data_IF_121659748523
#
_entry.id   IF_121659748523
#
_cell.length_a   1.000
_cell.length_b   1.000
_cell.length_c   1.000
_cell.angle_alpha   90.00
_cell.angle_beta   90.00
_cell.angle_gamma   90.00
#
_symmetry.space_group_name_H-M   'P 1'
#
loop_
_entity.id
_entity.type
_entity.pdbx_description
1 polymer ?
#
# COMPACT_ATOMS: atom_id res chain seq x y z
N UNK A 1 25.16 11.83 2.45
CA UNK A 1 24.64 11.16 1.56
C UNK A 1 23.66 11.40 1.13
N UNK A 2 23.53 10.56 -0.33
CA UNK A 2 22.30 10.96 -1.21
C UNK A 2 21.26 10.17 -0.29
N UNK A 3 19.97 10.54 -0.02
CA UNK A 3 18.96 10.19 0.27
C UNK A 3 18.27 8.60 -0.35
N UNK A 4 17.67 7.43 0.54
CA UNK A 4 17.47 6.58 -0.89
C UNK A 4 15.87 6.48 -0.05
N UNK A 5 15.11 5.82 -1.32
CA UNK A 5 13.61 5.37 -1.32
C UNK A 5 13.85 3.47 -0.53
N UNK A 6 13.20 3.38 0.25
CA UNK A 6 12.75 2.24 1.06
C UNK A 6 11.86 1.90 0.43
N UNK A 7 12.07 0.16 -0.16
CA UNK A 7 10.85 -0.03 -1.19
C UNK A 7 10.85 -1.26 -0.80
N UNK A 8 9.27 -2.01 -0.47
CA UNK A 8 9.07 -3.08 0.21
C UNK A 8 9.55 -4.49 -0.76
N UNK A 9 8.42 -4.15 -1.78
CA UNK A 9 8.41 -4.74 -3.16
C UNK A 9 8.16 -4.11 -4.47
N UNK A 10 8.87 -4.59 -5.67
CA UNK A 10 8.29 -3.77 -6.88
C UNK A 10 7.65 -5.10 -7.68
N UNK A 11 6.15 -4.43 -8.20
CA UNK A 11 5.66 -5.65 -8.73
C UNK A 11 5.80 -5.51 -10.22
N UNK A 12 5.97 -6.19 -11.26
CA UNK A 12 5.84 -5.86 -12.82
C UNK A 12 4.48 -6.52 -13.19
N UNK A 13 3.72 -5.70 -14.40
CA UNK A 13 2.97 -6.43 -14.72
C UNK A 13 1.70 -6.09 -14.31
N UNK A 14 1.11 -5.04 -13.13
CA UNK A 14 -0.07 -4.61 -12.44
C UNK A 14 -0.89 -4.54 -13.36
N UNK A 15 -2.27 -4.68 -13.16
CA UNK A 15 -3.48 -4.60 -14.14
C UNK A 15 -4.35 -4.18 -13.06
N UNK A 16 -4.31 -3.73 -12.07
CA UNK A 16 -5.20 -3.35 -10.76
C UNK A 16 -5.10 -1.95 -10.07
N UNK A 17 -3.57 -1.30 -10.75
CA UNK A 17 -3.05 -0.49 -10.16
C UNK A 17 -2.83 0.75 -10.43
N UNK A 18 -4.37 1.27 -11.88
CA UNK A 18 -4.25 2.28 -12.55
C UNK A 18 -4.37 1.44 -14.06
N UNK A 19 -4.44 2.56 -14.56
CA UNK A 19 -5.01 2.08 -16.33
C UNK A 19 -3.50 1.78 -16.83
N UNK A 20 -4.11 0.88 -17.66
CA UNK A 20 -3.01 0.11 -18.29
C UNK A 20 -2.10 -0.66 -17.84
N UNK A 21 -1.20 -1.61 -18.24
CA UNK A 21 -0.07 -2.42 -17.51
C UNK A 21 0.72 -1.29 -16.74
N UNK A 22 1.31 -1.80 -15.51
CA UNK A 22 1.68 -0.51 -14.56
C UNK A 22 2.99 -1.79 -14.17
N UNK A 23 3.87 -0.95 -13.82
CA UNK A 23 4.64 -1.24 -12.60
C UNK A 23 4.69 -0.96 -11.09
N UNK A 24 4.15 -1.53 -10.22
CA UNK A 24 4.04 -1.31 -8.96
C UNK A 24 4.79 -0.98 -7.82
N UNK A 25 5.43 -0.16 -6.99
CA UNK A 25 6.33 0.14 -6.19
C UNK A 25 6.37 0.25 -5.24
N UNK A 26 6.13 -0.74 -3.91
CA UNK A 26 5.89 -0.81 -3.07
C UNK A 26 6.64 -0.38 -1.67
N UNK A 27 6.20 1.23 -1.42
CA UNK A 27 6.84 1.99 -0.41
C UNK A 27 7.17 0.93 1.07
N UNK A 28 8.37 1.29 2.26
CA UNK A 28 8.02 0.67 3.15
C UNK A 28 7.56 2.44 3.83
N UNK A 29 7.04 2.05 5.37
CA UNK A 29 6.22 3.26 5.68
C UNK A 29 5.10 3.36 5.94
N UNK A 30 4.22 3.19 6.63
CA UNK A 30 2.60 3.97 7.20
C UNK A 30 2.42 4.44 8.13
N UNK A 31 1.82 5.70 7.86
CA UNK A 31 1.40 6.46 9.30
C UNK A 31 -0.46 6.26 9.52
N UNK A 32 -1.40 4.95 8.79
CA UNK A 32 -2.09 4.26 9.35
C UNK A 32 -1.62 2.97 9.64
N UNK A 33 -2.85 2.67 10.73
CA UNK A 33 -3.23 1.12 11.38
C UNK A 33 -3.77 0.40 11.45
N UNK A 34 -4.19 0.05 9.99
CA UNK A 34 -5.72 -0.08 9.45
C UNK A 34 -5.97 -1.63 9.54
N UNK A 35 -6.81 -2.26 10.76
CA UNK A 35 -7.00 -3.63 11.49
C UNK A 35 -7.21 -4.36 10.16
N UNK A 36 -7.27 -4.13 8.65
CA UNK A 36 -7.43 -5.28 7.35
C UNK A 36 -6.26 -4.92 6.76
N UNK A 37 -5.28 -4.49 7.08
CA UNK A 37 -3.99 -4.27 5.90
C UNK A 37 -3.72 -5.31 4.88
N UNK A 38 -3.32 -4.94 4.24
CA UNK A 38 -2.66 -6.30 3.13
C UNK A 38 -1.44 -6.18 3.08
N UNK A 39 -0.94 -5.01 3.18
CA UNK A 39 0.61 -4.82 3.62
C UNK A 39 1.37 -4.86 4.95
N UNK A 40 1.31 -5.06 5.65
CA UNK A 40 1.52 -4.81 7.39
C UNK A 40 2.56 -4.67 7.32
N UNK A 41 3.51 -6.06 6.57
CA UNK A 41 5.06 -5.52 6.59
C UNK A 41 5.78 -4.50 5.94
N UNK A 42 4.84 -3.77 5.48
CA UNK A 42 5.34 -2.22 4.89
C UNK A 42 5.08 -1.00 6.07
N UNK A 43 4.57 -1.46 7.48
CA UNK A 43 4.08 -0.32 8.32
C UNK A 43 5.33 0.63 8.84
N UNK A 44 6.55 -0.58 9.20
CA UNK A 44 7.82 0.14 9.48
C UNK A 44 8.57 0.96 8.53
N UNK A 45 9.26 1.82 9.06
CA UNK A 45 9.90 2.84 8.06
C UNK A 45 11.87 2.34 7.88
N UNK A 46 11.61 1.64 8.62
CA UNK A 46 13.10 0.50 8.43
C UNK A 46 13.24 -1.10 7.78
N UNK A 47 13.92 -1.36 7.31
CA UNK A 47 13.78 -2.87 6.49
C UNK A 47 13.66 -3.70 7.92
N UNK A 48 13.07 -4.45 8.08
CA UNK A 48 12.92 -5.67 8.56
C UNK A 48 12.79 -6.91 8.22
N UNK A 49 13.16 -7.97 9.16
CA UNK A 49 12.70 -9.75 8.85
C UNK A 49 11.80 -10.21 9.06
N UNK A 50 11.44 -10.77 7.79
CA UNK A 50 10.37 -11.57 7.80
C UNK A 50 10.74 -13.16 7.74
N UNK A 51 9.95 -13.82 8.76
CA UNK A 51 9.85 -15.00 9.39
C UNK A 51 7.95 -16.10 8.94
N UNK A 52 8.49 -16.75 8.05
CA UNK A 52 7.59 -17.59 7.61
C UNK A 52 7.80 -18.84 8.05
N UNK A 53 7.02 -19.02 9.01
CA UNK A 53 6.89 -20.50 9.97
C UNK A 53 7.02 -21.91 8.89
N UNK A 54 5.89 -22.08 8.35
CA UNK A 54 4.98 -23.27 7.62
C UNK A 54 6.35 -23.61 6.47
N UNK A 55 7.59 -22.62 5.99
CA UNK A 55 8.85 -23.02 4.93
C UNK A 55 9.62 -23.43 5.97
N UNK A 56 9.69 -23.06 7.16
CA UNK A 56 11.00 -23.36 8.47
C UNK A 56 11.33 -25.16 8.63
N UNK A 57 12.21 -25.67 8.35
CA UNK A 57 12.33 -27.15 8.54
C UNK A 57 13.19 -27.77 9.55
N UNK A 58 13.55 -26.55 10.40
CA UNK A 58 14.49 -26.95 12.03
C UNK A 58 15.43 -27.12 11.88
N UNK A 59 16.46 -26.65 10.57
CA UNK A 59 17.78 -27.11 10.34
C UNK A 59 19.03 -26.49 11.59
N UNK A 60 18.77 -25.08 11.99
CA UNK A 60 19.35 -24.35 13.22
C UNK A 60 20.39 -23.58 12.75
N UNK A 61 20.90 -23.88 11.61
CA UNK A 61 21.76 -22.56 10.76
C UNK A 61 21.80 -21.39 11.25
N UNK A 62 20.44 -20.98 10.99
CA UNK A 62 20.06 -19.45 11.25
C UNK A 62 20.37 -18.83 12.91
N UNK A 63 20.55 -19.86 13.81
CA UNK A 63 20.51 -19.86 15.23
C UNK A 63 22.17 -19.37 15.38
N UNK A 64 23.32 -20.80 14.42
CA UNK A 64 24.44 -20.79 14.76
C UNK A 64 25.26 -19.41 14.38
N UNK A 65 24.85 -18.75 13.03
CA UNK A 65 25.01 -17.13 12.63
C UNK A 65 24.75 -16.08 13.30
N UNK A 66 23.38 -15.85 14.12
CA UNK A 66 22.85 -14.50 14.42
C UNK A 66 23.83 -14.05 15.60
N UNK A 67 24.39 -12.99 15.43
CA UNK A 67 25.53 -12.18 16.26
C UNK A 67 24.44 -12.00 17.18
N UNK A 68 22.95 -11.63 17.56
CA UNK A 68 22.31 -10.96 18.09
C UNK A 68 21.46 -11.96 19.01
N UNK A 69 21.59 -12.69 19.02
CA UNK A 69 20.73 -14.30 19.43
C UNK A 69 19.16 -14.26 18.75
N UNK A 70 19.05 -13.83 17.90
CA UNK A 70 17.42 -13.25 17.62
C UNK A 70 17.15 -14.67 17.45
N UNK A 71 17.89 -15.66 16.77
CA UNK A 71 17.11 -16.91 16.22
C UNK A 71 17.30 -17.65 17.46
N UNK A 72 16.35 -18.62 17.48
CA UNK A 72 16.82 -19.18 19.25
C UNK A 72 16.00 -20.82 18.70
N UNK A 73 15.95 -21.58 19.67
CA UNK A 73 15.35 -22.70 19.75
C UNK A 73 15.03 -23.04 21.28
N UNK A 74 13.46 -23.09 21.25
CA UNK A 74 12.62 -23.63 22.56
C UNK A 74 11.86 -24.73 22.31
N UNK A 75 11.70 -25.77 23.31
CA UNK A 75 11.05 -26.90 22.92
C UNK A 75 11.49 -27.84 21.42
N UNK A 76 12.62 -27.94 20.63
CA UNK A 76 12.49 -28.31 19.60
C UNK A 76 11.69 -27.19 18.67
N UNK A 77 11.82 -25.83 18.33
CA UNK A 77 10.92 -25.15 17.75
C UNK A 77 11.58 -23.74 17.41
N UNK A 78 11.99 -23.22 16.44
CA UNK A 78 12.41 -22.35 15.87
C UNK A 78 11.80 -21.32 16.62
N UNK A 79 12.38 -20.11 17.05
CA UNK A 79 11.73 -18.97 17.69
C UNK A 79 12.29 -17.71 17.22
N UNK A 80 12.02 -16.73 17.06
CA UNK A 80 12.36 -15.67 16.25
C UNK A 80 11.85 -14.79 17.72
N UNK A 81 13.07 -14.21 18.25
CA UNK A 81 13.03 -12.66 19.07
C UNK A 81 13.12 -11.51 18.60
N UNK A 82 12.46 -11.21 18.08
CA UNK A 82 12.23 -9.55 17.15
C UNK A 82 12.51 -8.78 18.04
N UNK A 83 12.84 -8.43 19.47
CA UNK A 83 13.30 -7.54 19.78
C UNK A 83 15.18 -7.39 20.02
N UNK A 84 15.80 -8.33 19.89
CA UNK A 84 17.10 -8.68 19.43
C UNK A 84 17.83 -8.58 17.99
N UNK A 85 16.06 -8.45 16.93
CA UNK A 85 16.87 -8.15 15.44
C UNK A 85 17.45 -6.63 15.50
N UNK A 86 19.10 -7.10 14.64
CA UNK A 86 19.56 -6.10 14.50
C UNK A 86 19.51 -5.84 12.63
N UNK A 87 18.68 -6.79 12.21
CA UNK A 87 18.27 -6.64 10.59
C UNK A 87 19.37 -6.95 9.91
N UNK A 88 21.05 -7.95 10.02
CA UNK A 88 21.84 -8.11 9.55
C UNK A 88 22.16 -8.84 8.41
N UNK A 89 20.86 -9.61 8.46
CA UNK A 89 20.63 -10.43 6.46
C UNK A 89 21.26 -11.94 6.76
N UNK A 90 22.80 -12.16 7.92
CA UNK A 90 22.80 -13.38 7.51
C UNK A 90 22.01 -14.23 7.80
N UNK A 91 21.43 -14.82 8.58
CA UNK A 91 20.17 -15.43 8.48
C UNK A 91 19.55 -16.37 7.80
N UNK A 92 19.08 -15.27 6.49
CA UNK A 92 18.96 -14.78 4.97
C UNK A 92 19.39 -15.89 4.15
N UNK A 93 20.94 -15.14 4.36
CA UNK A 93 22.11 -15.94 3.23
C UNK A 93 22.12 -17.82 3.48
N UNK A 94 21.64 -17.63 4.67
CA UNK A 94 22.15 -19.19 4.82
C UNK A 94 20.52 -20.14 4.87
N UNK A 95 19.68 -19.68 4.70
CA UNK A 95 18.11 -19.93 5.32
C UNK A 95 18.16 -20.59 3.54
N UNK A 96 18.11 -22.27 3.57
CA UNK A 96 17.87 -22.76 2.32
C UNK A 96 15.96 -22.82 1.71
N UNK A 97 15.54 -22.90 2.65
CA UNK A 97 14.41 -22.94 2.04
C UNK A 97 13.47 -20.99 2.44
N UNK A 98 14.00 -20.30 2.36
CA UNK A 98 13.62 -18.89 2.55
C UNK A 98 12.66 -18.55 3.33
N UNK A 99 12.71 -19.32 4.24
CA UNK A 99 12.00 -19.09 6.14
C UNK A 99 12.05 -17.73 6.01
N UNK A 100 13.45 -16.98 5.92
CA UNK A 100 13.47 -15.89 6.54
C UNK A 100 13.75 -14.88 5.51
N UNK A 101 13.27 -13.97 5.28
CA UNK A 101 13.19 -12.70 4.43
C UNK A 101 13.99 -11.44 5.03
N UNK A 102 14.70 -10.47 4.09
CA UNK A 102 14.66 -8.87 4.31
C UNK A 102 13.26 -8.56 3.49
N UNK A 103 12.86 -7.85 4.26
CA UNK A 103 11.60 -6.50 3.73
C UNK A 103 12.14 -5.56 3.57
N UNK A 104 12.07 -4.56 2.56
CA UNK A 104 12.89 -3.41 2.44
C UNK A 104 14.08 -3.09 1.90
N UNK A 105 14.20 -2.92 0.94
CA UNK A 105 15.41 -2.43 0.28
C UNK A 105 15.69 -1.36 -0.24
N UNK A 106 16.85 -0.44 -0.28
CA UNK A 106 17.25 1.09 -0.38
C UNK A 106 17.68 1.24 -1.75
N UNK A 107 16.86 2.26 -2.80
CA UNK A 107 16.94 2.44 -3.91
C UNK A 107 17.92 3.86 -3.79
N UNK A 108 18.30 4.12 -4.35
CA UNK A 108 18.68 5.81 -4.92
C UNK A 108 17.47 6.39 -6.33
N UNK A 109 17.14 7.37 -6.15
CA UNK A 109 16.05 7.78 -7.31
C UNK A 109 16.63 7.41 -8.58
N UNK A 110 17.92 7.09 -8.90
CA UNK A 110 18.60 6.85 -10.08
C UNK A 110 18.38 5.36 -10.41
N UNK A 111 18.89 4.88 -9.35
CA UNK A 111 18.87 2.96 -9.49
C UNK A 111 17.92 2.58 -10.22
N UNK A 112 16.22 3.47 -9.09
CA UNK A 112 14.96 2.73 -9.73
C UNK A 112 14.36 3.68 -10.67
N UNK A 113 14.87 4.12 -11.10
CA UNK A 113 14.45 4.73 -12.40
C UNK A 113 14.92 4.11 -13.95
N UNK A 114 16.17 3.65 -13.76
CA UNK A 114 16.55 3.09 -14.49
C UNK A 114 15.96 1.49 -14.71
N UNK A 115 15.83 0.82 -13.28
CA UNK A 115 14.98 -0.56 -13.28
C UNK A 115 13.67 -0.43 -13.82
N UNK A 116 12.49 0.92 -13.46
CA UNK A 116 11.74 0.95 -13.93
C UNK A 116 11.37 1.11 -15.32
N UNK A 117 12.62 1.89 -16.42
CA UNK A 117 12.47 1.69 -17.73
C UNK A 117 12.55 0.72 -18.06
N UNK A 118 12.91 -0.28 -17.99
CA UNK A 118 12.87 -1.66 -18.04
C UNK A 118 11.53 -1.95 -18.83
N UNK A 119 10.73 -1.46 -18.79
CA UNK A 119 9.43 -2.01 -18.76
C UNK A 119 8.73 -0.66 -19.54
N UNK A 120 9.20 0.29 -19.78
CA UNK A 120 8.97 0.92 -20.78
C UNK A 120 7.54 0.89 -21.89
N UNK A 121 8.33 -0.10 -22.46
CA UNK A 121 7.51 -0.64 -24.07
C UNK A 121 6.43 -0.96 -23.57
N UNK A 122 5.81 -1.67 -22.44
CA UNK A 122 4.65 -2.46 -21.88
C UNK A 122 3.60 -0.79 -21.65
N UNK A 123 4.52 -0.07 -21.05
CA UNK A 123 3.51 1.24 -20.63
C UNK A 123 3.04 1.80 -21.86
N UNK A 124 4.09 2.26 -22.86
CA UNK A 124 3.29 2.64 -24.20
C UNK A 124 2.72 1.90 -24.81
N UNK A 125 2.54 0.62 -24.90
CA UNK A 125 1.13 -0.07 -25.51
C UNK A 125 0.15 -0.43 -24.92
N UNK A 126 0.36 0.07 -23.73
CA UNK A 126 -1.10 -0.33 -23.05
C UNK A 126 -1.64 1.03 -22.12
N UNK A 127 -0.72 2.35 -22.53
CA UNK A 127 -0.90 3.74 -21.87
C UNK A 127 -0.78 3.58 -20.40
N UNK A 128 0.02 2.49 -20.18
CA UNK A 128 0.13 2.19 -18.45
C UNK A 128 1.10 2.83 -17.94
N UNK A 129 2.09 2.35 -16.63
CA UNK A 129 3.32 3.42 -16.52
C UNK A 129 3.48 2.81 -15.11
N UNK A 130 4.05 3.71 -14.21
CA UNK A 130 4.22 3.40 -12.76
C UNK A 130 3.61 4.08 -11.51
N UNK A 131 3.13 3.39 -10.98
CA UNK A 131 2.35 3.40 -9.13
C UNK A 131 2.89 3.45 -8.15
N UNK A 132 3.15 4.20 -7.53
CA UNK A 132 3.70 4.25 -6.43
C UNK A 132 2.69 3.90 -5.19
N UNK A 133 2.98 3.21 -4.27
CA UNK A 133 2.15 2.18 -3.21
C UNK A 133 2.42 1.59 -2.21
N UNK A 134 1.93 0.62 -1.58
CA UNK A 134 3.03 0.00 -0.43
C UNK A 134 2.14 0.30 0.42
N UNK A 135 3.06 1.07 1.95
CA UNK A 135 2.41 1.96 2.78
C UNK A 135 1.93 2.88 2.58
N UNK A 136 2.62 4.41 2.72
CA UNK A 136 2.22 5.45 2.51
C UNK A 136 3.23 6.26 1.83
N UNK A 137 3.15 6.59 0.26
CA UNK A 137 3.65 6.97 -0.62
C UNK A 137 4.20 8.18 0.23
N UNK A 138 3.39 9.29 0.52
CA UNK A 138 3.95 10.39 1.24
C UNK A 138 4.77 10.73 2.16
N UNK A 139 4.94 9.03 2.91
CA UNK A 139 6.00 9.37 4.05
C UNK A 139 7.42 9.07 3.22
N UNK A 140 7.90 9.40 2.27
CA UNK A 140 9.06 9.40 1.04
C UNK A 140 9.00 10.50 0.42
N UNK A 141 8.19 11.11 0.08
CA UNK A 141 7.95 12.37 -1.00
C UNK A 141 8.91 13.25 -1.09
N UNK A 142 9.68 13.31 -0.67
CA UNK A 142 10.98 14.42 -0.82
C UNK A 142 11.62 13.65 -2.21
N UNK A 143 12.23 12.77 -1.87
CA UNK A 143 13.18 11.72 -2.42
C UNK A 143 11.98 11.42 -4.07
N UNK A 144 11.00 10.35 -3.67
CA UNK A 144 9.74 10.42 -4.54
C UNK A 144 9.74 11.55 -5.92
N UNK A 145 9.96 12.52 -4.98
CA UNK A 145 9.27 13.84 -6.19
C UNK A 145 10.54 13.96 -7.29
N UNK A 146 11.73 13.44 -6.78
CA UNK A 146 13.11 13.30 -7.40
C UNK A 146 13.16 12.81 -8.78
N UNK A 147 12.65 11.25 -7.94
CA UNK A 147 12.19 9.74 -8.98
C UNK A 147 11.00 9.95 -10.02
N UNK A 148 9.59 10.77 -9.36
CA UNK A 148 8.88 11.37 -10.70
C UNK A 148 9.06 11.89 -11.32
N UNK A 149 9.95 12.89 -11.43
CA UNK A 149 10.63 14.19 -12.34
C UNK A 149 11.39 13.43 -13.19
N UNK A 150 11.99 12.38 -12.95
CA UNK A 150 13.02 11.60 -13.95
C UNK A 150 12.01 10.79 -14.86
N UNK A 151 10.74 9.87 -14.21
CA UNK A 151 9.91 9.04 -15.00
C UNK A 151 8.95 10.18 -15.84
N UNK A 152 8.64 11.35 -15.54
CA UNK A 152 7.82 12.33 -16.24
C UNK A 152 9.07 12.51 -17.73
N UNK A 153 10.49 12.97 -17.38
CA UNK A 153 11.10 13.48 -18.03
C UNK A 153 11.00 12.42 -19.36
N UNK A 154 11.16 10.80 -19.28
CA UNK A 154 10.78 9.91 -20.11
C UNK A 154 9.70 9.46 -20.59
N UNK A 155 8.60 10.88 -20.41
CA UNK A 155 6.81 10.33 -20.85
C UNK A 155 6.41 9.17 -20.06
N UNK A 156 7.00 8.99 -18.53
CA UNK A 156 6.45 7.31 -18.30
C UNK A 156 5.33 8.16 -16.97
N UNK A 157 4.11 7.75 -17.36
CA UNK A 157 2.89 7.64 -16.49
C UNK A 157 2.94 7.64 -15.02
N UNK A 158 2.94 8.43 -13.97
CA UNK A 158 2.89 8.22 -12.90
C UNK A 158 1.51 8.23 -11.68
N UNK A 159 1.49 7.25 -11.09
CA UNK A 159 0.09 7.76 -10.09
C UNK A 159 0.69 7.14 -8.60
N UNK A 160 -0.38 7.64 -8.08
CA UNK A 160 0.23 7.64 -6.53
C UNK A 160 -1.40 6.91 -5.80
N UNK A 161 -0.95 5.66 -5.18
CA UNK A 161 -2.11 5.22 -3.97
C UNK A 161 -2.00 5.52 -2.65
N UNK A 162 -2.45 6.71 -2.15
CA UNK A 162 -2.99 6.86 -0.90
C UNK A 162 -4.14 7.22 -0.45
N UNK A 163 -3.76 7.39 0.87
CA UNK A 163 -5.04 7.46 1.92
C UNK A 163 -5.18 9.01 1.93
N UNK A 164 -4.05 10.09 1.46
CA UNK A 164 -4.04 11.27 1.60
C UNK A 164 -4.49 11.61 3.51
N UNK A 165 -3.76 10.80 4.43
CA UNK A 165 -3.80 11.30 5.36
C UNK A 165 -2.15 11.91 5.97
N UNK A 166 -1.88 13.12 5.10
CA UNK A 166 -0.58 13.97 5.26
C UNK A 166 -1.17 15.63 5.12
N UNK A 167 0.40 15.87 5.74
CA UNK A 167 -0.12 17.66 5.25
C UNK A 167 -0.72 18.24 3.95
N UNK A 168 -1.28 19.00 3.53
CA UNK A 168 -1.54 19.19 2.15
C UNK A 168 -0.49 19.67 1.07
N UNK A 169 0.41 20.80 1.78
CA UNK A 169 1.69 20.86 1.43
C UNK A 169 2.19 19.71 0.38
N UNK A 170 2.55 18.52 1.05
CA UNK A 170 2.99 17.62 0.72
C UNK A 170 2.61 16.74 -0.31
N UNK A 171 1.30 16.81 -0.28
CA UNK A 171 0.36 16.15 -1.59
C UNK A 171 0.23 17.26 -2.81
N UNK A 172 -0.02 18.55 -2.46
CA UNK A 172 -0.36 19.84 -3.45
C UNK A 172 1.07 19.44 -4.26
N UNK A 173 2.46 19.04 -3.73
CA UNK A 173 3.79 19.30 -4.14
C UNK A 173 4.16 17.66 -5.28
N UNK A 174 3.44 16.97 -4.73
CA UNK A 174 3.23 15.60 -5.64
C UNK A 174 2.14 15.57 -6.57
N UNK A 175 1.08 16.58 -6.95
CA UNK A 175 0.41 16.47 -7.24
C UNK A 175 1.09 17.38 -8.85
N UNK A 176 2.42 17.82 -8.95
CA UNK A 176 3.29 18.46 -9.84
C UNK A 176 4.09 17.61 -11.38
N UNK A 177 3.99 16.15 -10.25
CA UNK A 177 5.06 15.15 -10.82
C UNK A 177 3.61 14.18 -10.97
N UNK A 178 2.55 13.89 -10.39
CA UNK A 178 1.47 12.47 -10.47
C UNK A 178 0.89 13.09 -12.04
N UNK A 179 0.01 12.19 -12.70
CA UNK A 179 -1.10 11.80 -13.35
C UNK A 179 -2.49 11.45 -13.09
N UNK A 180 -2.05 10.24 -11.89
CA UNK A 180 -3.08 10.06 -11.31
C UNK A 180 -3.02 9.74 -9.69
N UNK A 181 -4.08 9.86 -9.53
CA UNK A 181 -4.30 9.33 -7.82
C UNK A 181 -5.35 8.47 -7.76
N UNK A 182 -4.70 7.26 -7.24
CA UNK A 182 -5.64 6.18 -6.46
C UNK A 182 -6.02 6.40 -5.22
N UNK A 183 -7.06 7.20 -4.43
CA UNK A 183 -7.18 7.41 -3.31
C UNK A 183 -8.12 6.23 -2.35
N UNK A 184 -6.76 5.45 -1.48
CA UNK A 184 -7.96 4.43 -0.84
C UNK A 184 -8.76 5.60 0.60
N UNK A 185 -10.19 5.95 0.13
CA UNK A 185 -11.05 6.11 0.99
C UNK A 185 -11.62 5.26 2.00
N UNK A 186 -11.12 4.81 3.18
CA UNK A 186 -11.31 3.84 3.88
C UNK A 186 -12.49 3.91 4.50
N UNK A 187 -13.09 5.04 5.14
CA UNK A 187 -14.38 5.03 5.66
C UNK A 187 -15.02 6.34 5.91
N UNK A 188 -16.56 6.92 5.83
CA UNK A 188 -16.57 8.07 5.95
C UNK A 188 -17.02 8.48 7.39
N UNK A 189 -17.24 7.66 8.40
CA UNK A 189 -17.52 7.89 9.74
C UNK A 189 -16.09 8.14 10.43
N UNK A 190 -16.03 9.46 11.24
CA UNK A 190 -14.46 9.83 11.87
C UNK A 190 -14.08 9.32 12.82
N UNK A 191 -15.12 8.97 13.51
CA UNK A 191 -15.01 7.88 14.94
C UNK A 191 -15.06 6.13 14.34
N UNK A 192 -15.67 5.84 13.11
CA UNK A 192 -15.13 4.39 12.69
C UNK A 192 -13.76 4.26 12.11
N UNK A 193 -13.37 5.48 11.27
CA UNK A 193 -12.51 5.62 10.21
C UNK A 193 -11.04 5.54 11.85
N UNK A 194 -11.34 6.34 13.32
CA UNK A 194 -10.07 6.23 13.36
C UNK A 194 -9.90 4.82 14.81
N UNK A 195 -11.35 4.24 15.00
CA UNK A 195 -11.30 2.96 15.10
C UNK A 195 -10.06 2.16 15.03
N UNK A 196 -10.64 1.82 13.14
CA UNK A 196 -10.10 1.35 12.39
C UNK A 196 -8.55 1.20 12.03
N UNK A 197 -8.51 2.73 11.60
CA UNK A 197 -7.36 2.90 10.97
C UNK A 197 -6.65 3.56 12.27
N UNK A 198 -6.58 3.86 13.51
CA UNK A 198 -5.70 4.62 14.27
C UNK A 198 -5.95 6.12 13.79
N UNK A 199 -6.62 6.63 12.91
CA UNK A 199 -6.22 7.93 12.87
C UNK A 199 -7.77 8.90 12.19
N UNK A 200 -7.42 9.75 12.34
CA UNK A 200 -9.51 10.75 12.21
C UNK A 200 -8.87 10.80 10.67
N UNK A 201 -10.36 11.04 10.04
CA UNK A 201 -10.79 11.31 8.14
C UNK A 201 -10.74 12.90 8.15
N UNK A 202 -10.77 13.40 9.13
CA UNK A 202 -11.05 14.77 8.56
C UNK A 202 -10.01 15.58 7.81
N UNK A 203 -9.04 15.52 8.10
CA UNK A 203 -7.32 15.93 7.21
C UNK A 203 -7.89 15.12 5.79
N UNK A 204 -7.90 14.06 5.49
CA UNK A 204 -8.29 12.88 4.27
C UNK A 204 -9.30 14.25 3.37
N UNK A 205 -10.43 13.94 3.93
CA UNK A 205 -11.78 14.44 3.03
C UNK A 205 -11.34 16.13 2.89
N UNK A 206 -10.57 16.81 3.62
CA UNK A 206 -10.51 17.97 3.11
C UNK A 206 -9.02 18.04 2.38
N UNK A 207 -8.20 16.92 1.84
CA UNK A 207 -7.34 16.74 0.78
C UNK A 207 -7.85 16.51 -0.22
N UNK A 208 -9.11 15.44 0.05
CA UNK A 208 -9.97 15.27 -1.10
C UNK A 208 -10.19 15.87 -2.05
N UNK A 209 -11.54 17.13 -1.42
CA UNK A 209 -11.97 18.18 -1.46
C UNK A 209 -10.83 19.21 -2.36
N UNK A 210 -9.85 19.14 -2.08
CA UNK A 210 -8.39 20.39 -2.57
C UNK A 210 -8.36 19.14 -4.01
N UNK A 211 -7.48 18.47 -3.98
CA UNK A 211 -6.83 17.37 -4.76
C UNK A 211 -7.79 17.10 -6.19
N UNK A 212 -9.34 16.85 -6.15
CA UNK A 212 -10.23 17.25 -7.39
C UNK A 212 -9.65 18.20 -8.43
N UNK A 213 -9.29 19.67 -7.89
CA UNK A 213 -9.30 20.82 -8.85
C UNK A 213 -7.46 20.54 -9.41
N UNK A 214 -6.67 19.38 -8.83
CA UNK A 214 -5.52 19.79 -9.52
C UNK A 214 -5.35 18.05 -10.69
N UNK A 215 -5.80 16.93 -10.55
CA UNK A 215 -5.53 15.74 -10.82
C UNK A 215 -6.94 15.17 -11.02
N UNK A 216 -6.82 13.84 -12.21
CA UNK A 216 -8.13 12.98 -12.13
C UNK A 216 -7.51 11.60 -10.80
N UNK A 217 -8.75 11.13 -10.00
CA UNK A 217 -9.00 10.61 -9.11
C UNK A 217 -9.73 9.41 -9.58
N UNK A 218 -9.15 8.04 -8.93
CA UNK A 218 -9.93 6.60 -8.93
C UNK A 218 -9.72 6.76 -7.29
N UNK A 219 -10.78 6.46 -6.81
CA UNK A 219 -11.08 5.89 -5.27
C UNK A 219 -11.62 4.95 -5.47
N UNK A 220 -11.06 3.94 -4.16
CA UNK A 220 -10.85 3.19 -4.13
C UNK A 220 -11.07 2.62 -2.79
N UNK A 221 -12.27 1.76 -2.22
CA UNK A 221 -13.17 1.47 -1.35
C UNK A 221 -13.23 0.60 -1.02
N UNK A 222 -12.49 0.00 0.33
CA UNK A 222 -12.38 -1.34 1.22
C UNK A 222 -13.16 -1.50 1.82
N UNK A 223 -14.26 -2.69 1.30
CA UNK A 223 -15.62 -3.43 2.13
C UNK A 223 -15.34 -4.15 3.12
N UNK A 224 -15.33 -4.08 3.80
CA UNK A 224 -14.52 -4.51 4.93
C UNK A 224 -15.81 -5.32 6.54
N UNK A 225 -16.91 -4.39 6.39
CA UNK A 225 -17.89 -4.54 7.26
C UNK A 225 -19.08 -3.99 6.61
N UNK A 226 -19.99 -4.74 6.90
CA UNK A 226 -21.80 -4.57 6.39
C UNK A 226 -21.59 -3.39 6.73
N UNK A 227 -21.03 -2.02 5.56
CA UNK A 227 -21.68 -1.04 5.37
C UNK A 227 -23.10 -0.82 5.69
N UNK A 228 -23.74 -0.27 6.92
CA UNK A 228 -25.00 0.24 6.59
C UNK A 228 -24.84 1.20 5.32
N UNK A 229 -25.75 0.85 4.53
CA UNK A 229 -26.29 1.64 3.38
C UNK A 229 -26.49 3.06 3.82
N UNK A 230 -26.84 3.75 4.87
CA UNK A 230 -26.70 5.30 4.97
C UNK A 230 -25.23 5.50 4.96
N UNK A 231 -24.61 4.99 5.70
CA UNK A 231 -23.11 5.42 5.34
C UNK A 231 -22.97 5.35 4.09
N UNK A 232 -22.72 4.33 2.92
CA UNK A 232 -22.84 4.35 1.27
C UNK A 232 -23.33 5.53 1.15
N UNK A 233 -24.48 5.98 1.57
CA UNK A 233 -25.20 7.04 0.39
C UNK A 233 -24.50 8.26 1.22
N UNK A 234 -23.93 8.48 2.20
CA UNK A 234 -23.43 9.67 3.05
C UNK A 234 -21.80 9.72 2.31
N UNK A 235 -20.96 8.63 1.74
CA UNK A 235 -20.41 8.80 1.06
C UNK A 235 -20.08 8.67 -0.65
N UNK A 236 -21.19 8.55 -0.88
CA UNK A 236 -21.80 8.57 -2.34
C UNK A 236 -21.91 10.10 -2.80
N UNK A 237 -22.77 10.87 -1.98
CA UNK A 237 -23.20 12.35 -1.37
C UNK A 237 -21.77 13.11 -1.42
N UNK A 238 -20.88 12.76 -0.74
CA UNK A 238 -19.74 13.43 -0.89
C UNK A 238 -19.48 13.38 -1.99
N UNK A 239 -18.61 12.26 -2.30
CA UNK A 239 -18.18 11.88 -3.78
C UNK A 239 -19.14 12.68 -5.06
N UNK A 240 -20.23 12.47 -5.33
CA UNK A 240 -20.75 13.73 -6.33
C UNK A 240 -20.85 14.86 -6.06
N UNK A 241 -20.27 15.24 -4.87
CA UNK A 241 -20.59 16.71 -4.33
C UNK A 241 -19.25 17.84 -4.86
N UNK A 242 -18.04 16.25 -5.09
CA UNK A 242 -16.53 16.77 -5.43
C UNK A 242 -16.57 17.32 -6.79
N UNK A 243 -17.69 16.38 -7.68
CA UNK A 243 -17.33 16.86 -8.95
C UNK A 243 -16.86 15.51 -9.97
N UNK A 244 -16.65 15.95 -11.33
CA UNK A 244 -16.13 15.53 -12.22
C UNK A 244 -14.88 14.66 -12.15
N UNK A 245 -14.02 15.33 -11.46
CA UNK A 245 -12.18 14.53 -11.51
C UNK A 245 -11.90 13.50 -10.70
N UNK A 246 -13.45 13.37 -9.96
CA UNK A 246 -13.28 11.41 -9.59
C UNK A 246 -13.79 10.59 -10.97
N UNK A 247 -13.10 10.29 -11.32
CA UNK A 247 -13.41 9.41 -12.83
C UNK A 247 -13.98 7.80 -12.58
N UNK A 248 -13.81 7.54 -11.39
CA UNK A 248 -14.26 6.06 -10.95
C UNK A 248 -14.17 5.59 -8.96
N UNK A 249 -15.28 5.37 -8.81
CA UNK A 249 -14.86 4.15 -7.39
C UNK A 249 -14.81 2.74 -7.67
N UNK A 250 -14.01 2.17 -7.47
CA UNK A 250 -13.55 0.85 -7.13
C UNK A 250 -13.64 0.03 -5.75
N UNK A 251 -14.71 -0.97 -5.98
CA UNK A 251 -15.10 -1.20 -4.30
C UNK A 251 -13.85 -2.61 -4.32
N UNK A 252 -13.01 -3.06 -3.50
CA UNK A 252 -12.10 -3.38 -3.03
C UNK A 252 -12.91 -4.88 -2.06
N UNK A 253 -13.38 -5.77 -2.00
CA UNK A 253 -14.24 -6.59 -0.84
C UNK A 253 -13.06 -6.88 -0.20
N UNK A 254 -13.39 -7.11 0.76
CA UNK A 254 -12.32 -8.06 2.44
C UNK A 254 -11.88 -9.14 1.46
N UNK A 255 -10.77 -9.20 1.55
CA UNK A 255 -9.94 -10.99 1.64
C UNK A 255 -8.78 -11.07 2.76
N UNK A 256 -8.37 -11.99 3.24
CA UNK A 256 -7.55 -12.58 4.58
C UNK A 256 -6.07 -12.47 4.08
N UNK A 257 -5.72 -12.16 2.89
CA UNK A 257 -4.28 -12.65 2.37
C UNK A 257 -3.59 -11.49 3.47
N UNK A 258 -3.56 -10.13 3.71
CA UNK A 258 -2.88 -9.41 4.80
C UNK A 258 -2.62 -10.40 6.17
N UNK A 259 -3.52 -11.34 6.42
CA UNK A 259 -3.31 -11.66 7.79
C UNK A 259 -1.94 -12.71 7.81
N UNK A 260 -1.48 -13.50 6.61
CA UNK A 260 -0.68 -14.28 6.58
C UNK A 260 0.49 -13.75 6.87
N UNK A 261 0.66 -12.29 5.93
CA UNK A 261 1.89 -11.88 6.02
C UNK A 261 1.95 -11.14 7.21
N UNK A 262 0.80 -10.71 8.21
CA UNK A 262 0.94 -10.13 9.14
C UNK A 262 1.82 -11.19 10.12
N UNK A 263 1.47 -12.52 10.27
CA UNK A 263 1.91 -13.27 11.38
C UNK A 263 3.37 -13.22 11.13
N UNK A 264 3.96 -12.73 10.13
CA UNK A 264 5.45 -13.20 8.98
C UNK A 264 6.52 -11.72 9.53
N UNK A 265 5.48 -11.44 9.74
CA UNK A 265 5.86 -9.72 10.92
C UNK A 265 6.04 -9.19 11.88
N UNK A 266 5.23 -10.98 12.35
CA UNK A 266 5.23 -10.37 14.17
C UNK A 266 3.58 -9.64 14.36
N UNK A 267 3.02 -8.88 13.51
CA UNK A 267 2.01 -8.35 13.79
C UNK A 267 0.56 -9.11 14.36
N UNK A 268 -0.20 -8.71 14.73
CA UNK A 268 -1.58 -9.06 15.03
C UNK A 268 -2.67 -8.75 14.14
N UNK A 269 -3.21 -8.96 13.47
CA UNK A 269 -3.77 -8.92 12.96
C UNK A 269 -5.41 -9.38 12.55
N UNK A 270 -6.78 -8.38 12.70
CA UNK A 270 -8.17 -8.97 12.89
C UNK A 270 -8.80 -9.63 11.54
N UNK A 271 -9.53 -10.58 11.50
CA UNK A 271 -10.11 -11.36 10.33
C UNK A 271 -11.70 -10.59 10.46
N UNK A 272 -12.08 -10.23 9.29
CA UNK A 272 -13.27 -9.90 8.79
C UNK A 272 -14.00 -10.64 7.93
N UNK A 273 -15.18 -10.71 7.98
CA UNK A 273 -16.22 -11.42 6.84
C UNK A 273 -16.10 -10.25 5.75
N UNK A 274 -15.79 -11.39 4.22
CA UNK A 274 -15.96 -10.72 3.35
C UNK A 274 -17.24 -10.55 2.83
N UNK A 275 -18.25 -9.07 2.53
CA UNK A 275 -19.22 -8.47 2.18
C UNK A 275 -19.93 -10.07 0.78
N UNK A 276 -21.01 -10.38 0.80
CA UNK A 276 -21.32 -10.71 0.22
C UNK A 276 -21.92 -10.41 -1.49
N UNK A 277 -22.06 -10.80 -2.30
CA UNK A 277 -22.33 -10.26 -4.10
C UNK A 277 -23.51 -9.72 -3.75
N UNK A 278 -24.69 -9.98 -3.16
CA UNK A 278 -26.16 -8.98 -2.86
C UNK A 278 -25.43 -7.93 -2.01
N UNK A 279 -24.91 -8.19 -1.14
CA UNK A 279 -24.34 -6.60 -0.80
C UNK A 279 -23.47 -6.11 -1.23
N UNK A 280 -22.25 -6.23 -2.36
CA UNK A 280 -21.70 -5.55 -2.99
C UNK A 280 -22.60 -4.65 -4.03
N UNK A 281 -24.22 -5.76 -4.45
CA UNK A 281 -24.48 -5.12 -5.85
C UNK A 281 -25.35 -4.12 -5.36
N UNK A 282 -26.04 -3.65 -4.10
CA UNK A 282 -26.85 -2.78 -3.36
C UNK A 282 -25.85 -1.76 -2.99
N UNK A 283 -24.90 -1.93 -2.49
CA UNK A 283 -23.68 -0.76 -2.34
C UNK A 283 -23.12 -0.11 -3.82
N UNK A 284 -23.18 -0.33 -4.36
CA UNK A 284 -22.56 0.11 -6.28
C UNK A 284 -23.70 0.66 -6.63
N UNK A 285 -25.13 0.00 -6.49
CA UNK A 285 -26.42 1.05 -6.92
C UNK A 285 -26.44 2.33 -6.01
N UNK A 286 -26.00 2.24 -4.91
CA UNK A 286 -26.30 3.93 -4.21
C UNK A 286 -25.19 4.72 -4.94
N UNK A 287 -23.66 4.34 -5.53
CA UNK A 287 -23.06 4.93 -5.91
C UNK A 287 -23.21 5.36 -7.57
N UNK A 288 -24.00 3.96 -7.93
CA UNK A 288 -25.00 4.69 -10.08
C UNK A 288 -25.61 5.39 -9.49
N UNK A 289 -26.35 5.51 -8.46
CA UNK A 289 -28.14 6.67 -8.41
C UNK A 289 -27.50 7.85 -8.15
N UNK A 290 -26.16 8.30 -8.01
CA UNK A 290 -25.46 9.46 -7.56
C UNK A 290 -24.80 9.68 -9.05
N UNK A 291 -24.56 9.27 -9.96
CA UNK A 291 -24.19 9.16 -11.64
C UNK A 291 -22.42 8.98 -11.18
N UNK A 292 -22.07 8.07 -10.30
CA UNK A 292 -20.64 7.69 -10.14
C UNK A 292 -20.38 6.41 -10.53
N UNK A 293 -19.36 6.77 -11.53
CA UNK A 293 -18.25 5.76 -11.95
C UNK A 293 -18.37 4.21 -11.54
N UNK A 294 -18.57 3.19 -11.44
CA UNK A 294 -17.98 2.14 -10.55
C UNK A 294 -17.88 1.41 -11.28
N UNK A 295 -16.80 0.66 -11.34
CA UNK A 295 -15.13 -0.15 -11.82
C UNK A 295 -15.44 -1.39 -11.43
N UNK A 296 -15.08 -2.57 -11.90
CA UNK A 296 -15.49 -3.83 -11.30
C UNK A 296 -13.33 -4.40 -10.73
#
# INVERSE_FOLDING_TARGET
MKQKLLVSQIQNFSLHDGPGIRTTVFLQGCNLRCKWCHNPETWKKESILSYTENKCIGCGQCIEICPSGAQQIQNGQHIYERTLCTVCGKCVEICCTEALEIVGSYYSAEELSELLLRDRRLYEISEGGVTFSGGEPMMQAEILYDLCNRLQKEHISVAFETALAFPWKVIHRMTECADLFLVDFKMFDNEKHKEYTGTENTLIKENLKKLVNYRPIMIRLPIIINDEIENAVATADFFAALGRNIKSVEFLPYHDFGVEKAKHVGVNQQMFEAPDEKQLELLKEVYRSKKIDVVE
#
